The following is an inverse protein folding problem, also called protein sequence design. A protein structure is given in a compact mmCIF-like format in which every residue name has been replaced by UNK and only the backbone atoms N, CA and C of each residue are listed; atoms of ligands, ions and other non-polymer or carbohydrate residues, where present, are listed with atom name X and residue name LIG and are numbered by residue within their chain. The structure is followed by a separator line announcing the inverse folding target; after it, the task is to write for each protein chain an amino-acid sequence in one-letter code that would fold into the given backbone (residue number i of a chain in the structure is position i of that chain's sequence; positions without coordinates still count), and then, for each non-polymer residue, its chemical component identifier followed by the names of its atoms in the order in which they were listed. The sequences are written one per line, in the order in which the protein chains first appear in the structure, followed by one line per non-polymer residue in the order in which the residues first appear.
data_IF_993082122771
#
_entry.id   IF_993082122771
#
_cell.length_a   1.000
_cell.length_b   1.000
_cell.length_c   1.000
_cell.angle_alpha   90.00
_cell.angle_beta   90.00
_cell.angle_gamma   90.00
#
_symmetry.space_group_name_H-M   'P 1'
#
loop_
_entity.id
_entity.type
_entity.pdbx_description
1 polymer ?
#
# COMPACT_ATOMS: atom_id res chain seq x y z
N UNK A 1 -28.93 -19.48 -6.27
CA UNK A 1 -28.91 -19.02 -5.50
C UNK A 1 -28.18 -17.82 -5.78
N UNK A 2 -27.75 -16.55 -5.06
CA UNK A 2 -27.08 -15.41 -5.34
C UNK A 2 -25.93 -15.79 -4.65
N UNK A 3 -24.95 -15.84 -4.91
CA UNK A 3 -23.81 -15.43 -4.31
C UNK A 3 -23.54 -13.93 -4.18
N UNK A 4 -23.26 -13.43 -2.64
CA UNK A 4 -23.01 -11.89 -2.62
C UNK A 4 -21.32 -11.72 -3.54
N UNK A 5 -21.89 -10.33 -3.74
CA UNK A 5 -20.87 -9.98 -5.36
C UNK A 5 -20.38 -9.05 -4.48
N UNK A 6 -19.00 -8.74 -4.61
CA UNK A 6 -18.22 -7.64 -4.00
C UNK A 6 -16.94 -6.99 -5.23
N UNK A 7 -17.12 -6.01 -5.90
CA UNK A 7 -16.95 -5.10 -6.60
C UNK A 7 -15.62 -3.89 -6.32
N UNK A 8 -14.26 -4.74 -6.83
CA UNK A 8 -13.01 -4.11 -6.25
C UNK A 8 -12.56 -2.93 -7.22
N UNK A 9 -12.31 -1.60 -7.24
CA UNK A 9 -11.56 -0.98 -8.30
C UNK A 9 -10.43 -0.33 -7.81
N UNK A 10 -9.34 -1.46 -8.42
CA UNK A 10 -7.83 -1.14 -8.81
C UNK A 10 -7.73 0.10 -10.03
N UNK A 11 -7.12 0.91 -9.74
CA UNK A 11 -6.59 2.08 -10.41
C UNK A 11 -5.30 1.94 -11.35
N UNK A 12 -4.70 1.47 -10.40
CA UNK A 12 -3.54 1.30 -10.55
C UNK A 12 -2.57 -0.04 -10.44
N UNK A 13 -1.25 -0.37 -10.95
CA UNK A 13 -0.25 -1.17 -10.63
C UNK A 13 0.26 -1.30 -9.43
N UNK A 14 0.80 0.47 -9.26
CA UNK A 14 0.84 0.62 -7.81
C UNK A 14 1.30 2.00 -7.55
N UNK A 15 0.83 2.57 -5.88
CA UNK A 15 0.90 3.80 -5.35
C UNK A 15 1.90 4.46 -6.24
N UNK A 16 1.94 6.10 -6.46
CA UNK A 16 3.25 6.41 -7.13
C UNK A 16 3.84 6.13 -8.32
N UNK A 17 2.82 5.39 -9.45
CA UNK A 17 3.18 5.41 -10.63
C UNK A 17 1.48 6.18 -10.84
N UNK A 18 2.08 7.27 -11.92
CA UNK A 18 0.80 8.51 -12.30
C UNK A 18 -0.26 7.04 -13.01
N UNK A 19 -1.49 7.39 -12.99
CA UNK A 19 -2.81 6.84 -13.41
C UNK A 19 -3.84 8.06 -14.15
N UNK A 20 -4.38 7.14 -15.40
CA UNK A 20 -5.19 8.04 -16.02
C UNK A 20 -6.52 7.97 -14.43
N UNK A 21 -7.09 9.76 -14.54
CA UNK A 21 -7.79 9.89 -14.32
C UNK A 21 -9.25 9.93 -14.86
N UNK A 22 -9.23 9.96 -16.14
CA UNK A 22 -10.90 9.80 -16.59
C UNK A 22 -11.24 7.84 -16.59
N UNK A 23 -9.77 6.85 -16.51
CA UNK A 23 -10.15 5.85 -16.57
C UNK A 23 -10.90 5.20 -14.90
N UNK A 24 -10.00 5.97 -13.70
CA UNK A 24 -10.54 6.16 -12.45
C UNK A 24 -12.19 6.30 -12.06
N UNK A 25 -12.59 7.72 -13.01
CA UNK A 25 -13.88 8.07 -12.55
C UNK A 25 -14.97 7.48 -13.44
N UNK A 26 -14.65 6.51 -14.80
CA UNK A 26 -15.31 5.69 -15.46
C UNK A 26 -15.44 4.61 -14.48
N UNK A 27 -14.53 4.64 -13.50
CA UNK A 27 -14.52 3.19 -12.27
C UNK A 27 -15.58 3.20 -11.92
N UNK A 28 -15.36 4.53 -11.26
CA UNK A 28 -16.41 5.24 -10.12
C UNK A 28 -17.88 5.12 -10.54
N UNK A 29 -18.24 5.42 -11.75
CA UNK A 29 -19.49 4.84 -12.73
C UNK A 29 -20.08 3.45 -12.52
N UNK A 30 -19.14 2.30 -12.19
CA UNK A 30 -19.55 0.99 -12.01
C UNK A 30 -19.86 0.69 -10.16
N UNK A 31 -19.96 1.84 -9.55
CA UNK A 31 -20.45 1.98 -8.10
C UNK A 31 -19.78 1.02 -7.33
N UNK A 32 -18.36 0.43 -7.23
CA UNK A 32 -17.51 -0.23 -6.77
C UNK A 32 -17.93 -0.20 -5.38
N UNK A 33 -17.49 -1.62 -4.67
CA UNK A 33 -17.43 -1.89 -2.89
C UNK A 33 -16.33 -1.33 -2.11
N UNK A 34 -15.18 -1.24 -2.69
CA UNK A 34 -13.94 -0.68 -2.31
C UNK A 34 -13.32 0.03 -3.26
N UNK A 35 -12.44 1.18 -3.24
CA UNK A 35 -11.18 1.50 -3.78
C UNK A 35 -10.19 0.67 -3.39
N UNK A 36 -9.08 -0.24 -3.98
CA UNK A 36 -7.84 -0.73 -3.43
C UNK A 36 -6.73 -0.72 -4.39
N UNK A 37 -5.51 -0.02 -4.17
CA UNK A 37 -4.59 0.36 -4.64
C UNK A 37 -3.36 -0.82 -3.83
N UNK A 38 -2.23 -1.20 -4.53
CA UNK A 38 -1.16 -1.97 -3.72
C UNK A 38 -0.03 -0.90 -3.65
N UNK A 39 1.19 -0.69 -3.21
CA UNK A 39 2.43 -0.15 -3.21
C UNK A 39 3.46 -1.06 -3.21
N UNK A 40 3.63 -2.46 -3.46
CA UNK A 40 4.75 -2.92 -3.06
C UNK A 40 5.15 -3.52 -4.37
N UNK A 41 6.51 -3.16 -4.25
CA UNK A 41 7.54 -3.61 -5.25
C UNK A 41 8.83 -4.87 -4.64
N UNK A 42 9.30 -5.43 -5.46
CA UNK A 42 10.88 -6.30 -4.67
C UNK A 42 11.87 -5.49 -5.70
N UNK A 43 11.31 -4.86 -6.93
CA UNK A 43 12.58 -4.45 -7.73
C UNK A 43 12.95 -3.35 -7.61
N UNK A 44 12.46 -2.60 -6.19
CA UNK A 44 13.20 -1.62 -5.59
C UNK A 44 14.49 -1.96 -4.94
N UNK A 45 15.10 -2.95 -4.85
CA UNK A 45 16.70 -3.53 -4.81
C UNK A 45 16.87 -3.56 -3.14
N UNK A 46 18.00 -3.78 -2.40
CA UNK A 46 18.07 -4.27 -1.28
C UNK A 46 18.44 -2.77 -0.42
N UNK A 47 18.17 -1.99 -1.13
CA UNK A 47 18.81 -0.54 -0.45
C UNK A 47 17.26 -0.39 0.60
N UNK A 48 16.35 -0.21 -0.70
CA UNK A 48 14.90 0.48 -0.10
C UNK A 48 13.96 -0.77 0.44
N UNK A 49 14.38 -1.66 0.33
CA UNK A 49 13.62 -3.11 0.99
C UNK A 49 14.26 -3.29 2.54
N UNK A 50 15.79 -2.96 2.16
CA UNK A 50 16.74 -3.23 4.10
C UNK A 50 16.31 -1.93 5.35
N UNK A 51 16.14 -0.91 4.13
CA UNK A 51 16.18 0.62 5.39
C UNK A 51 14.58 1.05 5.22
N UNK A 52 13.59 0.48 4.76
CA UNK A 52 12.17 1.31 4.96
C UNK A 52 12.29 2.21 4.29
N UNK A 53 12.55 2.44 3.37
CA UNK A 53 12.39 3.99 2.66
C UNK A 53 11.62 3.42 1.40
N UNK A 54 10.54 4.44 0.92
CA UNK A 54 9.97 4.18 -0.09
C UNK A 54 10.77 4.62 -1.30
N UNK A 55 11.02 3.65 -2.60
CA UNK A 55 11.52 3.78 -3.85
C UNK A 55 10.83 5.30 -4.87
N UNK A 56 9.61 5.53 -4.11
CA UNK A 56 9.22 6.38 -4.97
C UNK A 56 8.59 7.91 -3.68
N UNK A 57 9.34 9.51 -4.12
CA UNK A 57 8.88 10.19 -3.53
C UNK A 57 7.50 10.42 -2.80
N UNK A 58 8.15 10.98 -1.67
CA UNK A 58 6.45 11.51 -0.23
C UNK A 58 5.26 12.40 -1.32
N UNK A 59 6.31 13.08 -2.49
CA UNK A 59 5.13 14.12 -3.17
C UNK A 59 4.65 13.69 -4.03
N UNK A 60 5.12 12.47 -4.19
CA UNK A 60 4.61 12.23 -5.80
C UNK A 60 3.26 10.86 -5.03
N UNK A 61 3.63 10.40 -4.59
CA UNK A 61 2.87 9.40 -3.39
C UNK A 61 1.32 10.23 -2.56
N UNK A 62 1.76 11.18 -2.13
CA UNK A 62 0.81 12.08 -1.66
C UNK A 62 -0.31 12.56 -2.83
N UNK A 63 0.39 13.10 -4.09
CA UNK A 63 -0.21 13.80 -4.30
C UNK A 63 -1.44 12.66 -5.40
N UNK A 64 -0.58 11.43 -5.67
CA UNK A 64 -1.74 10.37 -6.59
C UNK A 64 -2.46 10.14 -5.01
N UNK A 65 -2.31 9.93 -3.94
CA UNK A 65 -3.04 9.52 -2.85
C UNK A 65 -3.70 10.11 -2.53
N UNK A 66 -4.13 11.38 -2.40
CA UNK A 66 -5.29 12.33 -2.27
C UNK A 66 -6.25 12.27 -3.68
N UNK A 67 -5.61 11.57 -4.57
CA UNK A 67 -6.83 11.53 -5.36
C UNK A 67 -7.68 10.55 -5.33
N UNK A 68 -7.03 9.47 -4.73
CA UNK A 68 -7.65 8.52 -4.15
C UNK A 68 -8.69 8.74 -2.92
N UNK A 69 -8.02 9.25 -1.86
CA UNK A 69 -9.00 10.23 -1.14
C UNK A 69 -10.27 10.39 -1.57
N UNK A 70 -10.05 11.48 -2.05
CA UNK A 70 -10.75 12.09 -3.25
C UNK A 70 -12.27 11.20 -3.61
N UNK A 71 -11.82 10.09 -4.45
CA UNK A 71 -12.13 9.57 -4.84
C UNK A 71 -13.26 8.54 -4.33
N UNK A 72 -12.94 7.92 -2.87
CA UNK A 72 -12.98 7.51 -2.26
C UNK A 72 -13.95 8.24 -1.27
N UNK A 73 -13.88 9.32 -1.18
CA UNK A 73 -15.04 10.14 -0.67
C UNK A 73 -16.21 10.43 -1.38
N UNK A 74 -16.02 10.81 -2.80
CA UNK A 74 -17.02 10.60 -3.64
C UNK A 74 -17.99 9.34 -3.87
N UNK A 75 -17.00 8.60 -3.41
CA UNK A 75 -17.86 7.10 -3.53
C UNK A 75 -18.55 6.80 -2.24
N UNK A 76 -18.19 7.16 -1.17
CA UNK A 76 -18.52 6.74 0.14
C UNK A 76 -18.30 5.08 -0.13
N UNK A 77 -17.15 4.91 -0.21
CA UNK A 77 -16.62 3.31 0.10
C UNK A 77 -15.06 3.00 0.73
N UNK A 78 -15.08 2.11 1.67
CA UNK A 78 -13.47 2.02 1.94
C UNK A 78 -12.53 2.52 0.91
N UNK A 79 -11.44 2.54 1.45
CA UNK A 79 -9.88 2.86 0.71
C UNK A 79 -8.98 2.19 1.05
N UNK A 80 -8.52 1.41 0.65
CA UNK A 80 -7.63 -0.13 0.75
C UNK A 80 -6.30 0.38 0.34
N UNK A 81 -4.93 0.26 0.80
CA UNK A 81 -3.69 0.16 0.31
C UNK A 81 -3.05 -1.00 0.56
N UNK A 82 -2.61 -2.04 -0.14
CA UNK A 82 -1.88 -3.45 0.45
C UNK A 82 -0.71 -3.30 1.03
N UNK A 83 0.43 -3.03 0.44
CA UNK A 83 2.00 -2.84 0.82
C UNK A 83 2.01 -1.15 0.80
N UNK A 84 2.70 -0.88 1.84
CA UNK A 84 2.82 0.44 1.95
C UNK A 84 4.42 0.59 1.68
N UNK A 85 4.71 1.55 1.33
CA UNK A 85 5.94 2.08 0.50
C UNK A 85 6.97 1.16 0.28
N UNK A 86 6.77 0.46 -0.89
CA UNK A 86 7.40 -0.74 -1.55
C UNK A 86 7.80 -1.58 -0.68
N UNK A 87 8.40 -1.34 0.40
CA UNK A 87 8.72 -2.39 1.14
C UNK A 87 7.77 -2.98 2.22
N UNK A 88 6.42 -2.56 2.73
CA UNK A 88 5.97 -2.84 3.41
C UNK A 88 6.07 -2.84 5.09
N UNK A 89 7.73 -2.23 5.03
CA UNK A 89 7.89 -1.91 6.02
C UNK A 89 7.19 -1.71 7.00
N UNK A 90 6.96 -1.59 8.37
CA UNK A 90 6.58 -0.98 9.62
C UNK A 90 6.56 0.74 9.70
N UNK A 91 7.76 0.81 9.53
CA UNK A 91 8.23 2.24 9.16
C UNK A 91 7.43 3.17 7.82
N UNK A 92 7.54 1.89 6.99
CA UNK A 92 6.47 2.63 5.58
C UNK A 92 5.29 2.47 6.01
N UNK A 93 4.31 1.78 6.55
CA UNK A 93 3.25 1.93 6.96
C UNK A 93 2.90 2.80 8.12
N UNK A 94 3.50 3.65 8.68
CA UNK A 94 3.53 4.96 9.73
C UNK A 94 3.54 6.00 8.92
N UNK A 95 4.86 5.71 7.62
CA UNK A 95 4.99 6.88 6.27
C UNK A 95 3.46 6.82 5.55
N UNK A 96 3.16 6.15 5.26
CA UNK A 96 2.19 5.93 4.68
C UNK A 96 0.68 6.41 5.97
N UNK A 97 0.85 6.21 6.85
CA UNK A 97 -0.61 7.15 7.76
C UNK A 97 -0.11 8.79 7.85
N UNK A 98 1.32 8.81 8.36
CA UNK A 98 1.40 10.44 8.42
C UNK A 98 0.71 11.16 7.07
N UNK A 99 0.97 10.79 6.02
CA UNK A 99 0.51 11.18 4.58
C UNK A 99 -0.67 11.29 4.48
N UNK A 100 -1.54 10.34 5.05
CA UNK A 100 -2.89 9.95 5.15
C UNK A 100 -3.55 11.37 6.14
N UNK A 101 -3.29 11.09 7.07
CA UNK A 101 -3.61 12.29 8.38
C UNK A 101 -3.46 13.79 8.01
N UNK A 102 -2.41 13.79 6.93
CA UNK A 102 -1.91 15.26 6.81
C UNK A 102 -3.15 15.89 5.50
N UNK A 103 -3.66 14.50 4.51
CA UNK A 103 -4.18 15.10 3.27
C UNK A 103 -5.71 15.01 3.98
N UNK A 104 -5.93 14.07 5.39
CA UNK A 104 -7.15 14.41 5.72
C UNK A 104 -7.63 16.11 6.54
N UNK A 105 -6.49 16.27 7.35
CA UNK A 105 -6.34 17.57 7.86
C UNK A 105 -6.56 18.96 6.63
N UNK A 106 -5.94 18.82 5.35
CA UNK A 106 -6.06 19.44 4.45
C UNK A 106 -7.22 19.64 4.46
N UNK A 107 -8.36 18.42 3.36
CA UNK A 107 -9.25 17.85 3.15
C UNK A 107 -10.39 18.55 4.39
N UNK A 108 -10.10 18.85 5.34
CA UNK A 108 -11.23 19.04 6.74
C UNK A 108 -11.90 17.68 6.91
N UNK A 109 -11.50 16.52 6.83
CA UNK A 109 -11.75 15.39 6.66
C UNK A 109 -11.90 14.47 7.82
N UNK A 110 -12.61 13.76 8.65
CA UNK A 110 -12.25 12.96 9.91
C UNK A 110 -12.63 11.52 9.63
N UNK A 111 -11.39 10.67 9.41
CA UNK A 111 -11.46 9.17 8.99
C UNK A 111 -11.21 8.15 10.32
N UNK A 112 -11.74 7.28 9.65
CA UNK A 112 -11.67 6.04 10.75
C UNK A 112 -10.58 4.84 10.00
N UNK A 113 -9.47 5.11 10.53
CA UNK A 113 -8.31 4.29 10.17
C UNK A 113 -7.98 3.27 10.71
N UNK A 114 -7.53 2.09 10.38
CA UNK A 114 -6.96 0.67 10.37
C UNK A 114 -5.45 0.81 10.16
N UNK A 115 -4.51 0.10 10.87
CA UNK A 115 -2.99 0.23 10.28
C UNK A 115 -2.78 -1.55 10.98
N UNK A 116 -1.92 -2.18 9.60
CA UNK A 116 -1.84 -3.71 9.71
C UNK A 116 -0.05 -3.82 9.26
N UNK A 117 0.58 -3.70 10.84
CA UNK A 117 1.79 -4.28 10.70
C UNK A 117 2.16 -5.56 10.54
N UNK A 118 3.20 -6.16 10.32
CA UNK A 118 3.28 -7.40 9.58
C UNK A 118 5.03 -7.83 9.68
N UNK A 119 5.70 -6.19 10.42
CA UNK A 119 7.34 -6.55 11.11
C UNK A 119 7.58 -8.06 11.36
N UNK A 120 8.69 -8.37 11.46
CA UNK A 120 9.56 -9.46 11.69
C UNK A 120 10.28 -9.03 12.82
N UNK A 121 10.85 -9.82 14.02
CA UNK A 121 11.44 -9.06 15.24
C UNK A 121 12.78 -9.89 14.43
N UNK A 122 13.82 -8.96 14.38
CA UNK A 122 15.34 -9.04 14.17
C UNK A 122 16.01 -10.51 14.44
N UNK A 123 15.79 -10.35 15.75
CA UNK A 123 16.57 -10.89 16.62
C UNK A 123 15.71 -12.41 16.58
N UNK A 124 15.04 -12.90 16.68
CA UNK A 124 13.97 -14.15 16.08
C UNK A 124 14.33 -14.28 14.92
N UNK A 125 14.51 -13.84 13.85
CA UNK A 125 15.05 -14.15 12.61
C UNK A 125 16.56 -14.60 12.29
N UNK A 126 17.65 -13.92 12.98
CA UNK A 126 18.77 -14.19 12.96
C UNK A 126 18.96 -15.54 13.82
N UNK A 127 18.30 -16.09 15.08
CA UNK A 127 17.96 -16.79 15.76
C UNK A 127 17.63 -18.03 14.95
N UNK A 128 16.70 -17.82 13.97
CA UNK A 128 15.75 -19.38 12.88
C UNK A 128 17.45 -18.98 11.94
N UNK A 129 18.05 -18.31 11.41
CA UNK A 129 18.87 -18.59 10.63
C UNK A 129 20.40 -19.56 10.91
N UNK A 130 20.59 -18.80 12.12
CA UNK A 130 21.54 -19.47 12.66
C UNK A 130 21.52 -21.25 13.17
N UNK A 131 19.64 -21.34 13.35
CA UNK A 131 19.40 -22.80 13.28
C UNK A 131 19.09 -24.03 12.18
N UNK A 132 19.11 -23.07 11.01
CA UNK A 132 18.89 -23.66 9.78
C UNK A 132 17.19 -24.16 9.34
N UNK A 133 16.72 -22.77 10.08
CA UNK A 133 15.18 -22.79 9.72
C UNK A 133 14.47 -21.84 8.67
N UNK A 134 15.92 -21.14 8.11
CA UNK A 134 15.46 -20.70 7.12
C UNK A 134 16.08 -21.00 6.26
N UNK A 135 15.66 -21.52 4.80
CA UNK A 135 15.98 -22.03 3.30
C UNK A 135 16.24 -21.18 2.40
N UNK A 136 17.04 -20.94 1.33
CA UNK A 136 16.97 -19.80 0.35
C UNK A 136 15.67 -20.50 -0.62
N UNK A 137 15.03 -19.33 -1.23
CA UNK A 137 13.82 -19.72 -1.98
C UNK A 137 14.63 -20.49 -3.51
N UNK A 138 13.78 -21.21 -4.45
CA UNK A 138 13.81 -21.48 -5.10
C UNK A 138 14.97 -20.92 -6.47
N UNK A 139 15.28 -21.05 -7.15
CA UNK A 139 16.53 -20.42 -7.47
C UNK A 139 17.11 -19.12 -6.96
N UNK A 140 17.59 -18.80 -5.24
CA UNK A 140 17.93 -17.34 -4.96
C UNK A 140 19.74 -18.43 -4.70
N UNK A 141 20.44 -18.00 -4.61
CA UNK A 141 21.97 -18.11 -3.95
C UNK A 141 21.84 -18.79 -2.86
N UNK A 142 22.55 -20.13 -2.15
CA UNK A 142 22.60 -20.34 -0.84
C UNK A 142 22.90 -19.43 -0.20
N UNK A 143 22.50 -19.19 1.34
CA UNK A 143 22.69 -18.57 2.34
C UNK A 143 23.05 -18.64 3.60
#
# INVERSE_FOLDING_TARGET
MTYAKTNILIPAGALGIPYDKAALAKGLEAKPDLIAIDGGSTDSGPYYLGTGTSKYSRTATKADWAVLMAARAQANVPLLIGTAGTCGADSAVDWMLDITLEIARERGETLKIATLKSGQDKDQIITAFEAGRITPLEGAPDI
#
